data_IF_761458647004
#
_entry.id   IF_761458647004
#
_cell.length_a   1.000
_cell.length_b   1.000
_cell.length_c   1.000
_cell.angle_alpha   90.00
_cell.angle_beta   90.00
_cell.angle_gamma   90.00
#
_symmetry.space_group_name_H-M   'P 1'
#
loop_
_entity.id
_entity.type
_entity.pdbx_description
1 polymer ?
#
# COMPACT_ATOMS: atom_id res chain seq x y z
N UNK A 1 28.24 -8.87 14.38
CA UNK A 1 28.19 -8.83 12.89
C UNK A 1 26.96 -9.59 12.33
N UNK A 2 26.84 -10.78 13.02
CA UNK A 2 25.58 -11.73 12.67
C UNK A 2 24.06 -10.91 12.97
N UNK A 3 24.04 -10.14 13.84
CA UNK A 3 22.84 -9.53 14.41
C UNK A 3 22.31 -8.08 13.39
N UNK A 4 23.14 -7.39 13.43
CA UNK A 4 22.84 -6.36 12.00
C UNK A 4 22.63 -7.22 10.68
N UNK A 5 23.16 -8.25 10.26
CA UNK A 5 22.63 -8.81 9.12
C UNK A 5 20.57 -9.01 9.34
N UNK A 6 20.47 -10.18 9.82
CA UNK A 6 19.29 -10.19 10.28
C UNK A 6 18.04 -9.17 10.04
N UNK A 7 18.60 -7.77 10.64
CA UNK A 7 17.82 -7.28 10.43
C UNK A 7 17.82 -6.20 9.23
N UNK A 8 18.52 -6.27 8.43
CA UNK A 8 18.62 -5.87 6.98
C UNK A 8 18.08 -7.19 5.96
N UNK A 9 18.01 -7.93 6.26
CA UNK A 9 16.92 -9.00 5.68
C UNK A 9 15.77 -8.77 6.14
N UNK A 10 15.70 -8.60 7.43
CA UNK A 10 14.18 -8.16 7.73
C UNK A 10 13.38 -6.88 7.61
N UNK A 11 14.07 -6.03 7.70
CA UNK A 11 13.76 -4.53 6.81
C UNK A 11 13.78 -4.98 4.90
N UNK A 12 14.20 -5.71 4.66
CA UNK A 12 13.92 -5.86 2.79
C UNK A 12 12.73 -6.77 2.65
N UNK A 13 12.66 -7.92 3.90
CA UNK A 13 11.50 -8.56 3.32
C UNK A 13 10.29 -7.58 3.25
N UNK A 14 10.35 -6.83 4.97
CA UNK A 14 9.01 -5.86 5.13
C UNK A 14 8.55 -5.52 4.16
N UNK A 15 9.92 -4.21 3.35
CA UNK A 15 9.39 -3.82 2.06
C UNK A 15 9.01 -4.14 0.81
N UNK A 16 9.37 -5.64 0.62
CA UNK A 16 8.86 -6.52 -0.55
C UNK A 16 7.81 -6.67 -0.16
N UNK A 17 7.53 -7.13 1.15
CA UNK A 17 6.08 -7.34 1.08
C UNK A 17 4.79 -6.18 0.99
N UNK A 18 5.59 -5.06 1.76
CA UNK A 18 4.63 -3.85 1.70
C UNK A 18 4.38 -3.71 -0.20
N UNK A 19 5.37 -3.67 -0.70
CA UNK A 19 5.34 -3.27 -1.97
C UNK A 19 4.41 -4.29 -2.98
N UNK A 20 4.17 -5.88 -2.49
CA UNK A 20 3.73 -6.70 -3.19
C UNK A 20 2.15 -5.97 -2.56
N UNK A 21 1.74 -5.69 -1.34
CA UNK A 21 0.25 -5.41 -0.78
C UNK A 21 -0.12 -4.07 -1.56
N UNK A 22 0.76 -3.18 -1.46
CA UNK A 22 0.51 -2.00 -2.38
C UNK A 22 0.32 -1.88 -3.82
N UNK A 23 0.55 -3.15 -4.59
CA UNK A 23 0.76 -3.25 -5.80
C UNK A 23 -0.68 -3.94 -5.80
N UNK A 24 -1.09 -5.27 -5.20
CA UNK A 24 -2.03 -5.63 -5.50
C UNK A 24 -3.79 -4.45 -5.21
N UNK A 25 -3.03 -4.20 -4.38
CA UNK A 25 -4.23 -3.15 -3.84
C UNK A 25 -4.45 -2.11 -5.16
N UNK A 26 -3.15 -1.54 -5.71
CA UNK A 26 -3.38 -0.37 -7.15
C UNK A 26 -4.39 -1.38 -7.82
N UNK A 27 -3.91 -2.84 -8.13
CA UNK A 27 -4.39 -3.61 -9.45
C UNK A 27 -5.83 -3.25 -9.14
N UNK A 28 -6.34 -4.25 -7.74
CA UNK A 28 -7.87 -3.78 -6.90
C UNK A 28 -8.40 -2.32 -7.44
N UNK A 29 -7.45 -1.18 -7.24
CA UNK A 29 -8.30 0.29 -7.09
C UNK A 29 -8.31 0.57 -8.56
N UNK A 30 -7.44 0.27 -9.71
CA UNK A 30 -7.00 0.53 -11.16
C UNK A 30 -8.68 -0.17 -11.95
N UNK A 31 -8.26 -1.69 -11.51
CA UNK A 31 -8.38 -2.46 -12.81
C UNK A 31 -10.37 -2.80 -12.57
N UNK A 32 -10.70 -3.11 -10.98
CA UNK A 32 -11.75 -2.75 -10.61
C UNK A 32 -12.73 -1.78 -10.15
N UNK A 33 -12.23 -1.41 -8.81
CA UNK A 33 -13.11 -0.10 -8.46
C UNK A 33 -13.12 0.90 -9.62
N UNK A 34 -12.49 1.22 -10.22
CA UNK A 34 -12.43 2.47 -11.26
C UNK A 34 -13.05 2.59 -12.29
N UNK A 35 -13.50 1.30 -13.25
CA UNK A 35 -14.42 1.11 -14.47
C UNK A 35 -15.71 1.20 -13.18
N UNK A 36 -15.74 0.44 -11.96
CA UNK A 36 -17.09 0.22 -11.45
C UNK A 36 -17.36 1.88 -11.03
N UNK A 37 -16.81 2.03 -10.95
CA UNK A 37 -17.10 3.72 -10.34
C UNK A 37 -17.62 4.50 -11.41
N UNK A 38 -17.02 4.50 -12.67
CA UNK A 38 -17.06 4.88 -13.86
C UNK A 38 -18.52 4.76 -14.51
N UNK A 39 -19.04 3.60 -14.72
CA UNK A 39 -20.07 3.07 -14.96
C UNK A 39 -21.24 2.74 -13.79
N UNK A 40 -20.84 3.16 -12.76
CA UNK A 40 -21.88 3.51 -11.29
C UNK A 40 -23.01 4.42 -12.17
N UNK A 41 -24.34 4.05 -11.12
CA UNK A 41 -25.43 4.76 -11.17
C UNK A 41 -25.40 5.89 -9.88
N UNK A 42 -26.10 6.58 -9.60
CA UNK A 42 -26.28 7.87 -8.95
C UNK A 42 -26.26 7.00 -7.73
N UNK A 43 -27.33 6.42 -7.01
CA UNK A 43 -27.97 5.55 -6.12
C UNK A 43 -26.39 4.87 -5.48
N UNK A 44 -25.59 4.01 -6.50
CA UNK A 44 -24.17 3.35 -5.81
C UNK A 44 -23.55 4.13 -5.28
N UNK A 45 -22.93 5.24 -6.29
CA UNK A 45 -21.29 5.91 -6.70
C UNK A 45 -21.66 6.50 -5.08
N UNK A 46 -22.37 6.78 -3.99
CA UNK A 46 -21.80 7.16 -2.42
C UNK A 46 -21.31 6.05 -2.08
N UNK A 47 -21.82 4.50 -1.89
CA UNK A 47 -20.92 3.41 -1.61
C UNK A 47 -19.70 2.93 -2.38
N UNK A 48 -19.59 3.18 -3.34
CA UNK A 48 -18.62 3.38 -4.24
C UNK A 48 -16.97 4.07 -3.52
N UNK A 49 -17.28 5.29 -3.63
CA UNK A 49 -16.54 6.01 -3.45
C UNK A 49 -16.16 6.11 -1.96
N UNK A 50 -17.06 5.73 -0.84
CA UNK A 50 -16.23 5.28 0.58
C UNK A 50 -15.24 4.09 0.54
N UNK A 51 -15.84 3.41 -0.17
CA UNK A 51 -14.98 1.90 -0.86
C UNK A 51 -13.47 1.82 -1.49
N UNK A 52 -13.62 3.25 -2.41
CA UNK A 52 -12.71 3.20 -3.28
C UNK A 52 -11.75 4.44 -2.15
N UNK A 53 -12.10 5.45 -1.30
CA UNK A 53 -11.16 6.09 -0.60
C UNK A 53 -10.57 5.35 0.64
N UNK A 54 -11.33 4.72 1.08
CA UNK A 54 -10.87 3.20 2.01
C UNK A 54 -9.58 2.55 1.76
N UNK A 55 -9.57 1.96 0.59
CA UNK A 55 -8.78 1.48 -0.15
C UNK A 55 -7.72 2.08 -0.60
N UNK A 56 -7.83 3.44 -1.13
CA UNK A 56 -6.96 4.48 -1.76
C UNK A 56 -5.97 4.78 -0.55
N UNK A 57 -6.85 5.28 0.96
CA UNK A 57 -5.94 5.81 2.27
C UNK A 57 -5.43 3.86 2.69
N UNK A 58 -5.53 3.35 2.38
CA UNK A 58 -5.03 1.95 2.84
C UNK A 58 -3.43 1.41 2.09
N UNK A 59 -3.29 1.74 0.68
CA UNK A 59 -2.52 1.67 -0.01
C UNK A 59 -1.37 3.38 0.38
N UNK A 60 -1.90 4.49 0.37
CA UNK A 60 -0.80 5.49 0.76
C UNK A 60 -0.10 5.15 2.14
N UNK A 61 -1.15 4.40 2.86
CA UNK A 61 -0.52 4.04 4.85
C UNK A 61 0.91 2.87 4.44
N UNK A 62 0.60 2.17 3.56
CA UNK A 62 1.36 0.97 3.13
C UNK A 62 2.83 1.56 2.67
N UNK A 63 2.77 2.19 1.41
CA UNK A 63 3.66 3.14 1.16
C UNK A 63 3.90 4.25 2.60
N UNK A 64 3.97 4.87 2.88
CA UNK A 64 4.23 5.85 3.85
C UNK A 64 5.18 5.04 4.87
N UNK A 65 4.84 3.91 5.26
CA UNK A 65 5.36 3.00 5.58
C UNK A 65 6.22 2.08 5.40
N UNK A 66 6.43 2.35 3.90
CA UNK A 66 7.75 1.29 3.35
C UNK A 66 8.81 2.47 3.39
N UNK A 67 8.61 4.07 2.86
CA UNK A 67 9.53 4.57 2.85
C UNK A 67 9.71 5.00 4.21
N UNK A 68 9.24 5.20 5.84
CA UNK A 68 9.14 5.07 6.80
C UNK A 68 10.62 4.66 7.45
N UNK A 69 10.03 2.73 7.05
CA UNK A 69 11.41 1.60 7.14
C UNK A 69 12.70 1.90 6.65
N UNK A 70 12.68 2.28 4.97
CA UNK A 70 13.83 2.88 4.72
C UNK A 70 14.56 4.38 5.17
N UNK A 71 13.80 4.98 5.72
CA UNK A 71 14.13 5.95 6.03
C UNK A 71 14.83 6.47 7.54
N UNK A 72 14.24 5.14 8.78
CA UNK A 72 14.43 4.45 9.49
C UNK A 72 15.74 4.17 9.52
N UNK A 73 15.84 2.90 9.01
CA UNK A 73 16.77 1.95 8.33
C UNK A 73 18.43 2.99 8.60
N UNK A 74 17.91 4.19 7.49
CA UNK A 74 19.07 4.81 7.08
C UNK A 74 19.78 5.28 8.18
N UNK A 75 18.30 5.86 8.88
CA UNK A 75 18.90 6.95 10.23
C UNK A 75 19.18 5.77 11.11
N UNK A 76 19.64 4.96 11.70
CA UNK A 76 20.51 3.85 12.16
C UNK A 76 21.43 3.39 11.72
N UNK A 77 21.60 3.50 10.32
CA UNK A 77 22.90 2.92 10.03
C UNK A 77 24.50 3.38 10.81
#
# INVERSE_FOLDING_TARGET
MRLRALDLDAVLVAKVVLLVVTTALFTVLSWRMWPARVLASASELAQLRRSFAQVGAAMVACNLLNVALGVWHHALR
#
